data_IF_362755717603
#
_entry.id   IF_362755717603
#
_cell.length_a   1.000
_cell.length_b   1.000
_cell.length_c   1.000
_cell.angle_alpha   90.00
_cell.angle_beta   90.00
_cell.angle_gamma   90.00
#
_symmetry.space_group_name_H-M   'P 1'
#
loop_
_entity.id
_entity.type
_entity.pdbx_description
1 polymer ?
#
# COMPACT_ATOMS: atom_id res chain seq x y z
N UNK A 1 9.77 6.93 9.21
CA UNK A 1 9.40 6.56 7.85
C UNK A 1 8.25 7.49 7.04
N UNK A 2 8.67 8.17 5.82
CA UNK A 2 7.99 9.19 5.67
C UNK A 2 7.11 8.21 4.46
N UNK A 3 5.17 8.72 5.08
CA UNK A 3 4.67 7.63 4.38
C UNK A 3 3.53 8.93 3.30
N UNK A 4 3.11 8.52 1.93
CA UNK A 4 2.31 9.38 1.57
C UNK A 4 1.35 8.44 1.35
N UNK A 5 0.05 9.36 0.85
CA UNK A 5 -1.42 9.10 0.61
C UNK A 5 -1.96 9.59 -0.43
N UNK A 6 -1.59 8.65 -1.61
CA UNK A 6 -2.13 9.67 -2.76
C UNK A 6 -3.86 8.62 -3.09
N UNK A 7 -4.89 9.35 -3.23
CA UNK A 7 -6.01 9.21 -3.87
C UNK A 7 -6.03 7.95 -4.78
N UNK A 8 -6.43 7.33 -4.62
CA UNK A 8 -6.58 5.71 -6.28
C UNK A 8 -7.44 6.95 -7.33
N UNK A 9 -6.51 6.55 -7.98
CA UNK A 9 -7.40 7.17 -9.37
C UNK A 9 -7.88 6.23 -10.09
N UNK A 10 -9.35 5.73 -10.69
CA UNK A 10 -9.41 4.60 -12.13
C UNK A 10 -10.32 5.22 -13.00
N UNK A 11 -9.61 5.35 -14.22
CA UNK A 11 -9.97 6.21 -14.98
C UNK A 11 -10.18 7.65 -15.21
N UNK A 12 -9.51 8.17 -14.17
CA UNK A 12 -9.33 9.52 -14.17
C UNK A 12 -10.18 9.90 -13.10
N UNK A 13 -11.20 9.36 -12.27
CA UNK A 13 -11.66 9.60 -11.19
C UNK A 13 -11.28 8.89 -9.95
N UNK A 14 -10.78 10.10 -9.12
CA UNK A 14 -10.89 9.54 -7.29
C UNK A 14 -11.57 9.28 -6.87
N UNK A 15 -11.24 8.02 -6.32
CA UNK A 15 -12.21 6.72 -5.48
C UNK A 15 -11.94 7.74 -4.25
N UNK A 16 -13.18 8.00 -3.48
CA UNK A 16 -13.54 8.87 -2.09
C UNK A 16 -12.79 7.64 -1.20
N UNK A 17 -12.40 7.91 -0.41
CA UNK A 17 -11.76 7.05 1.06
C UNK A 17 -10.95 6.05 0.71
N UNK A 18 -10.26 5.87 -0.68
CA UNK A 18 -9.69 5.33 -0.96
C UNK A 18 -8.15 5.58 -1.37
N UNK A 19 -6.79 5.12 -0.76
CA UNK A 19 -5.46 5.50 -0.73
C UNK A 19 -4.51 4.28 -1.12
N UNK A 20 -3.67 4.58 -2.32
CA UNK A 20 -2.47 3.97 -2.09
C UNK A 20 -1.42 4.44 -1.33
N UNK A 21 -0.65 4.12 -0.85
CA UNK A 21 0.33 4.02 0.01
C UNK A 21 1.50 4.56 -0.39
N UNK A 22 2.50 5.22 -0.48
CA UNK A 22 3.58 5.71 -1.16
C UNK A 22 4.76 5.76 0.12
N UNK A 23 5.91 4.72 -0.03
CA UNK A 23 7.19 5.11 0.34
C UNK A 23 8.12 5.31 -1.04
N UNK A 24 9.21 5.71 -0.77
CA UNK A 24 10.42 6.02 -1.59
C UNK A 24 9.71 6.26 -3.20
N UNK A 25 8.64 6.83 -3.51
CA UNK A 25 7.94 6.81 -4.64
C UNK A 25 7.46 5.38 -5.17
N UNK A 26 7.39 4.93 -4.72
CA UNK A 26 6.66 3.21 -4.88
C UNK A 26 5.45 3.10 -4.04
N UNK A 27 4.78 2.28 -4.92
CA UNK A 27 3.47 2.32 -3.96
C UNK A 27 3.61 0.54 -3.18
N UNK A 28 3.27 0.61 -1.77
CA UNK A 28 3.88 -0.07 -0.78
C UNK A 28 2.35 -1.01 0.00
N UNK A 29 1.19 -0.24 -0.54
CA UNK A 29 0.01 -0.69 -0.11
C UNK A 29 -1.28 0.18 -0.36
N UNK A 30 -2.18 -0.35 0.33
CA UNK A 30 -3.55 0.63 0.41
C UNK A 30 -4.30 0.61 1.67
N UNK A 31 -4.82 1.80 1.95
CA UNK A 31 -6.03 2.01 2.59
C UNK A 31 -6.91 2.30 2.16
N UNK A 32 -8.54 1.74 2.88
CA UNK A 32 -9.59 2.31 2.41
C UNK A 32 -10.78 2.15 3.12
N UNK A 33 -11.74 2.52 2.89
CA UNK A 33 -13.02 2.69 3.93
C UNK A 33 -13.54 1.24 2.94
N UNK A 34 -13.75 0.34 4.01
CA UNK A 34 -14.80 -0.64 3.59
C UNK A 34 -16.10 -0.69 3.80
N UNK A 35 -17.30 -0.65 2.66
CA UNK A 35 -18.65 -0.46 3.63
C UNK A 35 -19.79 -1.58 2.96
N UNK A 36 -18.66 -2.85 2.33
CA UNK A 36 -19.29 -3.74 1.48
C UNK A 36 -19.04 -5.09 2.41
N UNK A 37 -18.84 -4.78 3.49
CA UNK A 37 -18.65 -6.24 4.30
C UNK A 37 -19.71 -6.14 4.92
N UNK A 38 -20.30 -7.13 4.63
CA UNK A 38 -21.97 -6.98 5.55
C UNK A 38 -21.82 -7.61 6.79
N UNK A 39 -22.94 -6.80 7.95
CA UNK A 39 -23.10 -7.27 9.52
C UNK A 39 -21.77 -6.40 10.24
N UNK A 40 -20.62 -5.80 9.45
CA UNK A 40 -19.56 -5.34 10.59
C UNK A 40 -19.52 -3.64 10.65
N UNK A 41 -20.80 -3.05 9.66
CA UNK A 41 -20.52 -1.17 9.42
C UNK A 41 -19.05 -1.08 8.49
N UNK A 42 -19.24 0.40 8.32
CA UNK A 42 -17.90 0.67 7.66
C UNK A 42 -16.79 0.67 8.55
N UNK A 43 -15.29 -0.22 7.99
CA UNK A 43 -14.28 -0.12 9.01
C UNK A 43 -13.35 0.28 7.39
N UNK A 44 -12.03 0.77 7.86
CA UNK A 44 -10.90 1.05 7.18
C UNK A 44 -10.38 0.00 7.54
N UNK A 45 -10.10 -0.68 6.48
CA UNK A 45 -9.21 -1.70 5.96
C UNK A 45 -7.69 -1.80 5.39
N UNK A 46 -6.34 -1.85 5.81
CA UNK A 46 -5.02 -1.69 5.41
C UNK A 46 -4.35 -2.81 4.91
N UNK A 47 -3.95 -2.47 3.81
CA UNK A 47 -2.66 -3.75 3.61
C UNK A 47 -1.56 -3.49 2.85
N UNK A 48 -0.26 -3.94 3.29
CA UNK A 48 0.69 -3.73 3.10
C UNK A 48 1.10 -4.64 2.35
N UNK A 49 1.35 -4.51 0.88
CA UNK A 49 1.28 -5.17 -0.57
C UNK A 49 2.62 -4.75 -1.41
N UNK A 50 3.87 -4.73 -0.98
CA UNK A 50 4.76 -4.74 -2.33
C UNK A 50 4.99 -5.92 -3.02
N UNK A 51 4.88 -5.83 -3.89
CA UNK A 51 5.79 -7.34 -4.86
C UNK A 51 6.62 -8.40 -4.15
N UNK A 52 6.17 -8.59 -3.11
CA UNK A 52 7.57 -9.41 -2.51
C UNK A 52 6.09 -10.26 -1.04
N UNK A 53 6.64 -11.55 -0.78
CA UNK A 53 6.27 -12.11 0.06
C UNK A 53 5.44 -11.74 1.12
N UNK A 54 4.33 -11.72 1.62
CA UNK A 54 3.70 -10.43 2.59
C UNK A 54 3.50 -11.68 3.66
N UNK A 55 3.93 -11.05 5.46
CA UNK A 55 3.27 -12.26 6.57
C UNK A 55 1.74 -11.68 6.53
N UNK A 56 1.14 -12.79 7.23
CA UNK A 56 0.28 -12.47 7.51
C UNK A 56 -0.67 -11.46 8.14
N UNK A 57 0.30 -10.27 9.36
CA UNK A 57 0.38 -9.17 10.18
C UNK A 57 0.39 -8.20 9.42
N UNK A 58 0.56 -8.34 8.19
CA UNK A 58 0.98 -6.96 7.10
C UNK A 58 -0.26 -6.38 6.87
N UNK A 59 -1.62 -6.91 7.07
CA UNK A 59 -2.80 -6.44 6.85
C UNK A 59 -3.62 -6.30 7.94
N UNK A 60 -4.63 -5.71 8.33
CA UNK A 60 -6.27 -5.32 9.03
C UNK A 60 -6.89 -4.67 8.81
N UNK A 61 -7.97 -4.13 10.01
CA UNK A 61 -9.36 -3.53 9.92
C UNK A 61 -8.63 -2.18 10.85
N UNK A 62 -9.87 -1.21 11.21
CA UNK A 62 -9.29 -0.23 12.51
C UNK A 62 -10.49 0.62 11.63
N UNK A 63 -10.94 1.34 12.79
CA UNK A 63 -12.39 2.48 13.14
C UNK A 63 -12.53 3.76 12.72
N UNK A 64 -11.42 4.16 12.27
CA UNK A 64 -10.73 5.25 11.72
C UNK A 64 -9.22 5.66 10.97
N UNK A 65 -8.90 6.17 10.08
CA UNK A 65 -8.57 6.63 9.00
C UNK A 65 -6.70 6.75 9.52
N UNK A 66 -7.09 7.70 11.02
CA UNK A 66 -6.22 7.53 11.37
C UNK A 66 -5.04 6.38 11.77
N UNK A 67 -6.50 5.84 12.79
CA UNK A 67 -5.99 4.31 13.42
C UNK A 67 -5.38 3.40 12.29
N UNK A 68 -5.50 3.37 10.86
CA UNK A 68 -5.18 2.51 10.06
C UNK A 68 -3.96 2.86 9.47
N UNK A 69 -3.54 4.59 9.10
CA UNK A 69 -2.71 4.79 9.14
C UNK A 69 -1.70 4.72 9.82
N UNK A 70 -1.89 4.73 11.60
CA UNK A 70 -0.79 3.90 12.27
C UNK A 70 -0.45 2.70 12.58
N UNK A 71 -1.62 1.75 12.11
CA UNK A 71 -1.23 0.26 12.21
C UNK A 71 -0.28 0.09 10.51
N UNK A 72 -0.88 0.59 9.89
CA UNK A 72 -0.19 0.50 8.34
C UNK A 72 1.10 0.74 8.70
N UNK A 73 1.44 1.97 8.78
CA UNK A 73 2.83 2.37 9.22
C UNK A 73 3.61 1.49 9.91
N UNK A 74 3.20 1.39 11.11
CA UNK A 74 3.85 0.29 12.27
C UNK A 74 4.03 -1.21 11.53
N UNK A 75 3.00 -1.70 10.62
CA UNK A 75 3.34 -3.00 10.22
C UNK A 75 4.32 -2.92 8.94
N UNK A 76 4.59 -1.83 7.99
CA UNK A 76 5.65 -1.45 7.34
C UNK A 76 6.63 -1.27 7.61
N UNK A 77 7.23 -0.49 8.79
CA UNK A 77 8.38 -0.32 9.58
C UNK A 77 8.96 -1.72 9.89
N UNK A 78 8.18 -2.67 10.38
CA UNK A 78 8.55 -3.73 10.85
C UNK A 78 8.68 -4.61 9.72
N UNK A 79 7.31 -4.74 8.88
CA UNK A 79 8.23 -5.64 7.24
C UNK A 79 9.52 -4.94 6.73
N UNK A 80 9.73 -3.77 6.46
CA UNK A 80 10.69 -3.39 5.92
C UNK A 80 11.63 -3.24 6.30
N UNK A 81 12.16 -3.05 7.63
CA UNK A 81 13.46 -3.49 8.72
C UNK A 81 13.87 -5.36 8.44
N UNK A 82 13.05 -6.18 8.36
CA UNK A 82 13.34 -7.49 8.33
C UNK A 82 13.51 -7.77 6.75
N UNK A 83 13.59 -6.91 5.78
CA UNK A 83 14.55 -6.79 4.21
C UNK A 83 15.46 -7.02 4.25
N UNK A 84 16.09 -7.50 3.81
CA UNK A 84 17.73 -7.13 3.28
C UNK A 84 17.74 -5.89 2.28
N UNK A 85 19.17 -5.48 1.66
CA UNK A 85 19.41 -4.46 0.75
C UNK A 85 19.22 -4.87 -0.87
N UNK A 86 19.46 -6.25 -0.52
CA UNK A 86 19.84 -6.86 -1.67
C UNK A 86 18.19 -7.43 -2.02
N UNK A 87 16.79 -7.66 -1.07
CA UNK A 87 15.50 -7.93 -1.76
C UNK A 87 15.08 -6.42 -2.07
N UNK A 88 15.45 -5.23 -1.14
CA UNK A 88 15.01 -4.24 -1.84
C UNK A 88 15.81 -3.89 -2.99
N UNK A 89 17.03 -4.11 -3.49
CA UNK A 89 17.45 -3.34 -4.81
C UNK A 89 16.54 -4.58 -6.19
N UNK A 90 16.36 -5.80 -5.74
CA UNK A 90 15.69 -6.40 -6.79
C UNK A 90 14.00 -5.95 -6.87
N UNK A 91 13.55 -5.64 -5.63
CA UNK A 91 12.08 -4.93 -5.84
C UNK A 91 12.35 -3.58 -6.97
N UNK A 92 13.24 -2.62 -6.56
CA UNK A 92 13.00 -1.61 -7.23
C UNK A 92 13.93 -1.92 -8.26
N UNK A 93 14.21 -2.61 -8.83
CA UNK A 93 14.95 -3.06 -10.04
C UNK A 93 13.74 -3.56 -10.96
N UNK A 94 13.02 -4.29 -10.14
CA UNK A 94 11.94 -5.00 -10.88
C UNK A 94 10.58 -3.92 -11.56
N UNK A 95 10.39 -3.61 -10.81
CA UNK A 95 9.51 -2.16 -10.73
C UNK A 95 9.61 -1.17 -11.80
N UNK A 96 11.38 -1.06 -11.77
CA UNK A 96 11.69 0.77 -12.47
C UNK A 96 11.64 -0.41 -14.35
N UNK A 97 11.81 -1.63 -13.63
CA UNK A 97 12.07 -2.78 -15.52
C UNK A 97 10.72 -2.36 -16.09
N UNK A 98 9.36 -2.84 -15.33
CA UNK A 98 8.13 -2.45 -15.67
C UNK A 98 7.58 -1.17 -16.22
N UNK A 99 7.83 0.01 -15.13
CA UNK A 99 7.74 0.94 -15.57
C UNK A 99 8.10 1.41 -16.80
N UNK A 100 9.56 1.35 -17.08
CA UNK A 100 10.33 1.89 -18.53
C UNK A 100 9.57 0.95 -19.65
N UNK A 101 9.09 -0.66 -19.45
CA UNK A 101 8.17 -1.25 -20.25
C UNK A 101 7.43 -0.91 -21.02
N UNK A 102 6.44 -0.41 -19.95
CA UNK A 102 5.17 0.22 -19.98
C UNK A 102 5.23 1.56 -20.81
N UNK A 103 6.45 2.54 -20.77
CA UNK A 103 5.82 3.39 -21.15
C UNK A 103 6.25 3.55 -22.60
N UNK A 104 7.32 1.82 -23.12
CA UNK A 104 7.73 1.78 -24.50
C UNK A 104 6.34 1.95 -25.69
N UNK A 105 5.21 1.43 -24.50
CA UNK A 105 3.61 0.34 -25.33
C UNK A 105 2.50 1.62 -25.53
N UNK A 106 3.45 2.81 -24.95
CA UNK A 106 2.28 4.24 -25.59
C UNK A 106 3.04 5.20 -26.88
#
# INVERSE_FOLDING_TARGET
>A
MDLLLHPTVIAGDKLKDDYCVIHDARSVGRIRLASERSGRGEMWEWHVNPPLPIPPWCNGTADSLETAKNRFRAAWEKFYASLTREQIARWHQTEDLVKANASWLK
#
